data_IF_381304999740
#
_entry.id   IF_381304999740
#
_cell.length_a   1.000
_cell.length_b   1.000
_cell.length_c   1.000
_cell.angle_alpha   90.00
_cell.angle_beta   90.00
_cell.angle_gamma   90.00
#
_symmetry.space_group_name_H-M   'P 1'
#
loop_
_entity.id
_entity.type
_entity.pdbx_description
1 polymer ?
#
# COMPACT_ATOMS: atom_id res chain seq x y z
N UNK A 1 -24.11 10.03 -16.88
CA UNK A 1 -23.12 9.65 -15.78
C UNK A 1 -22.33 8.25 -16.10
N UNK A 2 -21.34 7.76 -16.09
CA UNK A 2 -20.94 6.45 -16.25
C UNK A 2 -20.77 6.08 -15.05
N UNK A 3 -21.15 4.64 -14.31
CA UNK A 3 -21.38 4.23 -13.26
C UNK A 3 -20.11 4.20 -12.49
N UNK A 4 -20.19 4.63 -11.17
CA UNK A 4 -18.79 4.68 -10.53
C UNK A 4 -18.41 2.88 -9.82
N UNK A 5 -19.47 2.31 -9.83
CA UNK A 5 -19.32 0.57 -9.70
C UNK A 5 -17.78 -0.33 -10.39
N UNK A 6 -17.06 -0.38 -9.90
CA UNK A 6 -15.65 -0.94 -9.85
C UNK A 6 -14.43 -0.23 -10.40
N UNK A 7 -14.45 0.59 -9.70
CA UNK A 7 -12.86 1.30 -10.50
C UNK A 7 -11.82 0.75 -9.34
N UNK A 8 -11.83 0.61 -8.29
CA UNK A 8 -11.13 0.16 -7.24
C UNK A 8 -10.73 -0.94 -7.66
N UNK A 9 -12.13 -2.02 -7.38
CA UNK A 9 -12.01 -3.73 -7.48
C UNK A 9 -11.09 -4.08 -8.92
N UNK A 10 -11.46 -3.27 -10.11
CA UNK A 10 -10.86 -3.25 -11.28
C UNK A 10 -9.25 -3.03 -11.55
N UNK A 11 -8.90 -2.02 -10.39
CA UNK A 11 -7.65 -1.58 -10.49
C UNK A 11 -6.55 -2.91 -9.70
N UNK A 12 -7.25 -3.36 -8.65
CA UNK A 12 -6.65 -4.24 -8.18
C UNK A 12 -6.59 -5.77 -8.64
N UNK A 13 -7.59 -6.12 -9.29
CA UNK A 13 -7.81 -7.06 -10.42
C UNK A 13 -6.52 -6.65 -11.52
N UNK A 14 -6.28 -6.01 -12.37
CA UNK A 14 -5.27 -5.35 -12.97
C UNK A 14 -3.79 -5.78 -12.12
N UNK A 15 -3.44 -5.23 -11.16
CA UNK A 15 -2.18 -5.46 -10.57
C UNK A 15 -1.94 -7.09 -10.15
N UNK A 16 -3.06 -7.60 -9.40
CA UNK A 16 -3.28 -8.74 -9.27
C UNK A 16 -2.22 -9.69 -10.48
N UNK A 17 -3.26 -9.64 -11.96
CA UNK A 17 -2.52 -10.23 -13.17
C UNK A 17 -0.85 -10.30 -13.44
N UNK A 18 -1.25 -8.61 -13.79
CA UNK A 18 0.68 -8.10 -13.39
C UNK A 18 1.51 -8.65 -12.49
N UNK A 19 1.33 -9.11 -11.36
CA UNK A 19 1.93 -9.29 -10.61
C UNK A 19 2.04 -10.92 -10.90
N UNK A 20 0.92 -11.69 -10.89
CA UNK A 20 1.32 -13.01 -11.65
C UNK A 20 1.87 -13.44 -12.73
N UNK A 21 1.61 -12.47 -13.55
CA UNK A 21 2.61 -12.88 -14.48
C UNK A 21 3.96 -12.81 -14.40
N UNK A 22 4.54 -11.89 -14.13
CA UNK A 22 5.49 -11.87 -13.40
C UNK A 22 5.83 -12.89 -12.39
N UNK A 23 5.54 -13.44 -11.42
CA UNK A 23 5.64 -14.58 -10.42
C UNK A 23 5.98 -15.74 -11.56
N UNK A 24 4.77 -15.87 -12.80
CA UNK A 24 5.06 -17.27 -13.41
C UNK A 24 6.34 -17.44 -14.53
N UNK A 25 7.03 -15.69 -14.78
CA UNK A 25 7.95 -15.64 -15.85
C UNK A 25 9.58 -15.88 -14.88
N UNK A 26 9.33 -15.15 -13.64
CA UNK A 26 10.46 -14.79 -12.76
C UNK A 26 10.59 -15.50 -11.30
N UNK A 27 10.05 -16.36 -11.37
CA UNK A 27 9.54 -17.13 -9.99
C UNK A 27 10.90 -17.08 -8.58
N UNK A 28 11.61 -16.86 -9.27
CA UNK A 28 12.76 -17.13 -8.41
C UNK A 28 13.08 -15.82 -7.40
N UNK A 29 13.13 -14.75 -8.49
CA UNK A 29 12.61 -13.55 -8.11
C UNK A 29 12.03 -13.08 -6.98
N UNK A 30 10.52 -13.13 -7.69
CA UNK A 30 9.37 -12.89 -6.96
C UNK A 30 9.30 -13.27 -5.55
N UNK A 31 9.77 -14.72 -5.31
CA UNK A 31 10.06 -15.22 -4.05
C UNK A 31 10.60 -14.38 -3.13
N UNK A 32 12.11 -14.20 -3.24
CA UNK A 32 13.04 -13.61 -2.71
C UNK A 32 12.45 -11.88 -2.67
N UNK A 33 11.77 -11.20 -3.61
CA UNK A 33 10.65 -10.06 -3.26
C UNK A 33 9.97 -9.97 -2.04
N UNK A 34 9.04 -11.09 -2.21
CA UNK A 34 8.27 -11.62 -1.31
C UNK A 34 8.93 -11.50 0.05
N UNK A 35 9.73 -12.70 0.14
CA UNK A 35 10.48 -12.55 1.63
C UNK A 35 10.82 -11.54 2.37
N UNK A 36 11.30 -10.90 1.26
CA UNK A 36 12.10 -9.41 1.40
C UNK A 36 10.73 -8.44 2.27
N UNK A 37 9.70 -8.27 0.96
CA UNK A 37 8.68 -7.75 1.60
C UNK A 37 8.36 -7.68 3.14
N UNK A 38 7.73 -9.40 2.96
CA UNK A 38 7.36 -9.65 4.38
C UNK A 38 7.82 -9.36 5.47
N UNK A 39 9.08 -9.55 5.28
CA UNK A 39 10.10 -9.56 6.80
C UNK A 39 10.13 -8.09 7.21
N UNK A 40 10.45 -7.10 5.88
CA UNK A 40 10.03 -5.32 6.16
C UNK A 40 8.86 -4.91 7.57
N UNK A 41 7.47 -5.73 6.99
CA UNK A 41 6.09 -5.43 7.95
C UNK A 41 6.10 -6.61 9.00
N UNK A 42 7.24 -7.71 9.07
CA UNK A 42 7.40 -8.30 10.61
C UNK A 42 7.26 -7.50 11.72
N UNK A 43 6.78 -7.52 13.04
CA UNK A 43 6.99 -7.37 14.33
C UNK A 43 8.53 -6.95 14.93
N UNK A 44 9.06 -5.49 14.83
CA UNK A 44 10.01 -5.55 15.34
C UNK A 44 9.92 -4.17 16.68
N UNK A 45 11.19 -3.38 16.77
CA UNK A 45 10.86 -1.94 17.37
C UNK A 45 10.12 -1.22 17.02
N UNK A 46 9.19 -1.79 16.05
CA UNK A 46 8.26 -0.73 15.79
C UNK A 46 6.66 -1.55 15.39
N UNK A 47 5.86 -1.51 15.49
CA UNK A 47 4.47 -2.37 15.41
C UNK A 47 4.04 -2.26 13.95
N UNK A 48 3.81 -3.63 13.54
CA UNK A 48 3.06 -3.87 12.40
C UNK A 48 2.29 -2.61 12.02
N UNK A 49 1.40 -2.31 12.82
CA UNK A 49 0.41 -1.11 12.45
C UNK A 49 1.08 0.40 11.81
N UNK A 50 2.09 0.26 12.96
CA UNK A 50 3.36 2.01 12.31
C UNK A 50 3.72 1.73 11.31
N UNK A 51 3.87 0.51 10.50
CA UNK A 51 4.77 0.01 9.42
C UNK A 51 3.66 0.08 8.07
N UNK A 52 2.52 -0.09 8.52
CA UNK A 52 1.18 0.08 7.50
C UNK A 52 0.73 1.47 7.26
N UNK A 53 1.02 2.58 8.83
CA UNK A 53 0.58 4.14 8.34
C UNK A 53 2.10 4.44 7.26
N UNK A 54 3.32 4.29 8.47
CA UNK A 54 4.22 4.67 7.04
C UNK A 54 4.29 4.21 5.70
N UNK A 55 3.69 3.45 5.44
CA UNK A 55 3.57 2.78 4.05
C UNK A 55 2.53 3.24 3.66
N UNK A 56 1.22 3.45 3.82
CA UNK A 56 0.40 4.32 3.36
C UNK A 56 0.85 5.86 3.53
N UNK A 57 1.52 6.26 4.16
CA UNK A 57 1.97 7.81 3.74
C UNK A 57 2.96 7.79 2.91
N UNK A 58 3.80 7.21 2.62
CA UNK A 58 4.87 6.74 1.69
C UNK A 58 4.11 6.27 0.17
N UNK A 59 2.46 5.83 0.17
CA UNK A 59 1.91 5.83 -1.23
C UNK A 59 1.24 6.75 -1.33
N UNK A 60 0.83 7.79 -0.94
CA UNK A 60 0.33 9.10 -0.92
C UNK A 60 1.16 10.08 -1.63
N UNK A 61 2.59 9.67 -0.66
CA UNK A 61 3.60 10.88 -1.33
C UNK A 61 4.08 10.59 -2.75
N UNK A 62 4.21 9.35 -2.96
CA UNK A 62 4.54 8.81 -4.61
C UNK A 62 3.47 9.01 -5.64
N UNK A 63 2.36 8.75 -5.00
CA UNK A 63 0.79 9.01 -6.17
C UNK A 63 0.69 7.55 -6.62
N UNK A 64 1.36 6.66 -5.58
CA UNK A 64 1.22 5.23 -6.36
C UNK A 64 -0.39 4.65 -5.77
N UNK A 65 -1.22 4.53 -6.83
CA UNK A 65 -2.89 4.44 -6.63
C UNK A 65 -2.86 2.94 -5.98
N UNK A 66 -2.25 1.78 -6.49
CA UNK A 66 -1.75 0.56 -5.75
C UNK A 66 -2.03 0.30 -4.38
N UNK A 67 -0.58 1.05 -4.22
CA UNK A 67 0.03 0.82 -2.73
C UNK A 67 -1.27 1.94 -1.86
N UNK A 68 -1.54 2.81 -2.31
CA UNK A 68 -2.67 3.84 -1.49
C UNK A 68 -3.77 2.47 -1.22
N UNK A 69 -4.13 2.07 -2.09
CA UNK A 69 -5.17 0.61 -1.64
C UNK A 69 -4.76 -0.09 -1.00
N UNK A 70 -3.72 -1.14 -1.36
CA UNK A 70 -2.95 -2.40 -0.55
C UNK A 70 -3.10 -1.55 0.73
N UNK A 71 -2.28 -0.72 0.95
CA UNK A 71 -2.43 -0.31 2.21
C UNK A 71 -2.79 0.20 3.34
N UNK A 72 -3.74 0.81 2.58
CA UNK A 72 -5.03 1.23 3.14
C UNK A 72 -5.71 -0.03 3.94
N UNK A 73 -6.15 -1.01 2.98
CA UNK A 73 -6.27 -2.30 3.25
C UNK A 73 -5.51 -2.75 4.48
N UNK A 74 -4.04 -2.94 4.63
CA UNK A 74 -3.16 -3.39 5.60
C UNK A 74 -3.86 -2.62 6.57
N UNK A 75 -3.97 -1.44 6.73
CA UNK A 75 -3.90 -0.76 8.09
C UNK A 75 -5.05 -1.06 8.59
N UNK A 76 -6.75 -1.29 7.70
CA UNK A 76 -7.30 -1.98 8.35
C UNK A 76 -7.68 -3.02 8.95
N UNK A 77 -6.87 -3.78 8.08
CA UNK A 77 -6.52 -5.00 8.90
C UNK A 77 -5.47 -5.59 9.92
N UNK A 78 -4.92 -4.74 10.54
CA UNK A 78 -3.89 -4.16 11.44
C UNK A 78 -4.97 -3.13 12.32
N UNK A 79 -6.08 -3.27 12.54
CA UNK A 79 -6.70 -2.35 13.08
C UNK A 79 -6.43 -0.70 12.79
N UNK A 80 -6.10 -0.19 12.50
CA UNK A 80 -6.02 1.58 12.45
C UNK A 80 -7.29 1.50 12.44
N UNK A 81 -6.89 2.70 13.47
CA UNK A 81 -8.21 3.98 13.37
C UNK A 81 -8.28 5.22 12.45
N UNK A 82 -9.44 5.20 12.10
CA UNK A 82 -9.79 6.05 10.93
C UNK A 82 -8.79 7.74 11.23
N UNK A 83 -8.79 7.91 12.72
CA UNK A 83 -7.70 9.38 12.58
C UNK A 83 -6.00 8.73 12.63
N UNK A 84 -5.87 7.77 13.02
CA UNK A 84 -4.52 7.41 12.61
C UNK A 84 -4.40 7.39 10.91
N UNK A 85 -4.98 6.80 10.38
CA UNK A 85 -4.95 6.35 8.67
C UNK A 85 -5.07 8.55 8.47
N UNK A 86 -6.01 9.09 8.58
CA UNK A 86 -6.10 10.25 8.36
C UNK A 86 -4.71 11.48 8.80
N UNK A 87 -4.42 11.12 10.14
CA UNK A 87 -3.39 11.71 10.16
C UNK A 87 -1.99 11.13 9.79
N UNK A 88 -1.95 9.97 9.02
CA UNK A 88 -0.42 9.85 8.12
C UNK A 88 -0.75 10.62 7.11
N UNK A 89 -2.15 10.28 6.19
CA UNK A 89 -2.32 11.17 5.08
C UNK A 89 -2.22 12.28 5.00
N UNK A 90 -2.59 13.14 6.35
CA UNK A 90 -2.42 14.36 6.14
C UNK A 90 -0.72 14.71 6.47
N UNK A 91 -0.01 14.32 7.15
CA UNK A 91 1.62 14.07 7.57
C UNK A 91 1.76 13.82 6.05
N UNK A 92 1.58 13.25 5.04
CA UNK A 92 2.16 12.95 3.92
C UNK A 92 1.71 14.08 2.42
N UNK A 93 0.51 14.52 2.84
CA UNK A 93 -0.13 15.85 2.16
C UNK A 93 0.70 17.00 2.61
N UNK A 94 1.04 17.56 4.13
CA UNK A 94 1.95 18.49 4.18
C UNK A 94 3.07 18.31 4.10
N UNK A 95 3.85 17.25 3.82
CA UNK A 95 5.38 17.32 3.34
C UNK A 95 4.89 17.51 1.49
N UNK A 96 3.98 16.68 0.50
CA UNK A 96 4.03 17.30 -0.30
C UNK A 96 3.60 18.55 -1.00
N UNK A 97 2.89 19.49 -0.38
CA UNK A 97 2.56 20.50 -0.59
C UNK A 97 3.75 21.98 -0.55
N UNK A 98 4.90 21.17 0.14
CA UNK A 98 5.87 21.90 0.56
C UNK A 98 6.95 21.88 -0.79
N UNK A 99 6.79 20.82 -1.19
CA UNK A 99 7.84 20.40 -2.26
C UNK A 99 7.39 21.26 -4.35
N UNK A 100 6.18 21.75 -3.93
CA UNK A 100 5.57 22.42 -5.46
C UNK A 100 5.61 23.59 -5.51
#
# INVERSE_FOLDING_TARGET
MPKEEGYVEDAMLDYEEGTQFIAQKLPRLMRKYQAFTDTCFTKGKLAVKDKQLMALAVSVALRDEYCILSYTKACIDENCTDSEILEAVSVAAAFCLRLQ
#
